data_IF_994475528011
#
_entry.id   IF_994475528011
#
_cell.length_a   1.000
_cell.length_b   1.000
_cell.length_c   1.000
_cell.angle_alpha   90.00
_cell.angle_beta   90.00
_cell.angle_gamma   90.00
#
_symmetry.space_group_name_H-M   'P 1'
#
loop_
_entity.id
_entity.type
_entity.pdbx_description
1 polymer ?
#
# COMPACT_ATOMS: atom_id res chain seq x y z
N UNK A 1 -5.82 -15.06 2.29
CA UNK A 1 -4.84 -14.18 1.42
C UNK A 1 -4.80 -14.88 0.44
N UNK A 2 -4.26 -13.74 -0.91
CA UNK A 2 -4.24 -14.36 -2.61
C UNK A 2 -2.58 -14.83 -2.37
N UNK A 3 -2.67 -15.57 -3.10
CA UNK A 3 -0.91 -15.98 -3.48
C UNK A 3 -0.47 -14.59 -4.24
N UNK A 4 -0.87 -13.77 -4.71
CA UNK A 4 0.01 -12.91 -5.77
C UNK A 4 0.74 -11.79 -4.81
N UNK A 5 0.08 -11.36 -3.55
CA UNK A 5 0.99 -10.26 -2.74
C UNK A 5 2.31 -10.86 -2.11
N UNK A 6 2.55 -12.15 -1.73
CA UNK A 6 3.63 -13.08 -1.36
C UNK A 6 4.54 -13.48 -2.48
N UNK A 7 4.18 -13.31 -3.61
CA UNK A 7 4.75 -13.54 -4.74
C UNK A 7 5.65 -12.45 -5.30
N UNK A 8 4.94 -10.80 -5.47
CA UNK A 8 4.91 -9.87 -5.20
C UNK A 8 6.16 -9.20 -4.28
N UNK A 9 6.04 -9.45 -3.18
CA UNK A 9 7.10 -9.54 -2.00
C UNK A 9 8.36 -10.18 -2.00
N UNK A 10 8.27 -11.18 -2.54
CA UNK A 10 9.73 -12.33 -2.77
C UNK A 10 10.13 -12.25 -4.27
N UNK A 11 9.17 -11.22 -5.24
CA UNK A 11 10.61 -10.26 -6.26
C UNK A 11 10.97 -8.99 -5.99
N UNK A 12 10.42 -8.58 -5.42
CA UNK A 12 10.77 -6.99 -4.93
C UNK A 12 11.68 -7.16 -3.33
N UNK A 13 11.64 -8.08 -2.92
CA UNK A 13 13.15 -8.52 -2.05
C UNK A 13 14.16 -9.18 -2.74
N UNK A 14 14.15 -9.70 -3.93
CA UNK A 14 15.98 -9.93 -4.79
C UNK A 14 15.99 -8.52 -5.44
N UNK A 15 15.57 -7.77 -5.51
CA UNK A 15 15.55 -6.08 -6.16
C UNK A 15 16.40 -5.08 -5.67
N UNK A 16 15.15 -4.90 -4.06
CA UNK A 16 15.24 -4.13 -3.41
C UNK A 16 15.41 -4.56 -1.86
N UNK A 17 16.42 -3.77 -0.68
CA UNK A 17 16.77 -3.83 0.65
C UNK A 17 15.68 -3.73 1.39
N UNK A 18 14.89 -4.75 1.96
CA UNK A 18 13.97 -4.45 3.07
C UNK A 18 14.84 -3.31 4.02
N UNK A 19 13.79 -2.42 4.52
CA UNK A 19 13.90 -2.17 5.95
C UNK A 19 13.48 -2.44 6.74
N UNK A 20 14.01 -2.39 8.55
CA UNK A 20 13.44 -2.57 9.46
C UNK A 20 12.44 -1.84 9.93
N UNK A 21 11.33 -1.84 10.40
CA UNK A 21 10.66 -0.80 10.71
C UNK A 21 9.66 -1.03 12.12
N UNK A 22 9.44 0.05 13.26
CA UNK A 22 8.39 -0.60 14.25
C UNK A 22 7.01 -0.20 13.63
N UNK A 23 6.01 -1.31 14.11
CA UNK A 23 4.63 -1.19 14.12
C UNK A 23 4.31 -0.71 15.06
N UNK A 24 3.34 -0.41 14.65
CA UNK A 24 2.51 1.28 15.40
C UNK A 24 2.14 0.88 16.62
N UNK A 25 2.00 1.77 17.61
CA UNK A 25 1.52 0.79 19.23
C UNK A 25 2.60 -0.59 19.94
N UNK A 26 3.08 -0.76 19.09
CA UNK A 26 3.85 -2.24 18.94
C UNK A 26 6.04 -1.96 19.89
N UNK A 27 5.93 -3.20 19.98
CA UNK A 27 7.19 -3.21 19.88
C UNK A 27 7.98 -4.23 19.43
N UNK A 28 7.03 -4.70 17.99
CA UNK A 28 7.51 -5.53 17.22
C UNK A 28 7.84 -4.66 16.39
N UNK A 29 9.18 -5.06 15.57
CA UNK A 29 9.87 -4.53 14.36
C UNK A 29 9.16 -5.69 13.34
N UNK A 30 9.50 -5.22 11.98
CA UNK A 30 8.61 -5.96 11.18
C UNK A 30 9.91 -5.15 9.42
N UNK A 31 9.81 -6.61 8.59
CA UNK A 31 11.01 -6.02 7.60
C UNK A 31 9.74 -5.31 6.33
N UNK A 32 10.06 -4.22 5.75
CA UNK A 32 9.11 -4.12 5.04
C UNK A 32 9.88 -3.02 3.15
N UNK A 33 9.39 -3.03 2.49
CA UNK A 33 10.13 -2.58 1.16
C UNK A 33 8.75 -1.20 0.61
N UNK A 34 9.86 0.14 0.64
CA UNK A 34 8.98 1.27 0.29
C UNK A 34 9.02 1.16 -1.17
N UNK A 35 7.33 1.45 -1.56
CA UNK A 35 7.26 1.36 -2.98
C UNK A 35 6.88 2.67 -3.30
N UNK A 36 6.03 3.64 -2.48
CA UNK A 36 5.48 4.85 -2.83
C UNK A 36 6.10 5.83 -1.98
N UNK A 37 6.00 6.95 -2.23
CA UNK A 37 5.76 8.34 -1.29
C UNK A 37 4.57 8.76 -1.30
N UNK A 38 3.64 9.05 -0.20
CA UNK A 38 2.29 9.49 -0.23
C UNK A 38 2.02 11.13 0.50
N UNK A 39 1.95 12.13 -0.38
CA UNK A 39 1.82 13.29 0.76
C UNK A 39 2.80 13.87 0.77
N UNK A 40 2.80 14.34 1.89
CA UNK A 40 3.99 15.33 2.79
C UNK A 40 5.26 13.84 2.70
N UNK A 41 6.19 14.60 3.65
CA UNK A 41 7.41 13.98 3.80
C UNK A 41 7.07 12.62 4.98
N UNK A 42 7.87 11.67 5.01
CA UNK A 42 7.93 10.43 5.63
C UNK A 42 6.79 9.90 5.57
N UNK A 43 5.96 9.97 4.38
CA UNK A 43 4.59 8.66 4.15
C UNK A 43 4.96 8.07 3.03
N UNK A 44 5.03 6.71 3.77
CA UNK A 44 5.50 5.72 2.24
C UNK A 44 4.48 4.78 2.11
N UNK A 45 4.39 4.09 1.51
CA UNK A 45 3.35 2.74 1.39
C UNK A 45 4.07 2.22 0.44
N UNK A 46 3.91 0.28 0.99
CA UNK A 46 5.06 -0.38 0.65
C UNK A 46 4.34 -2.31 1.10
N UNK A 47 5.31 -2.79 1.05
CA UNK A 47 5.00 -4.69 1.32
C UNK A 47 5.72 -4.82 2.10
N UNK A 48 5.28 -5.26 3.57
CA UNK A 48 5.85 -6.21 4.47
C UNK A 48 5.94 -7.62 4.15
N UNK A 49 7.23 -8.23 4.97
CA UNK A 49 7.84 -9.40 5.15
C UNK A 49 6.80 -10.80 5.07
N UNK A 50 5.85 -10.57 5.60
CA UNK A 50 4.50 -11.67 5.28
C UNK A 50 3.42 -11.26 4.30
N UNK A 51 3.57 -10.59 3.08
CA UNK A 51 3.40 -9.85 1.93
C UNK A 51 2.09 -8.90 2.35
N UNK A 52 2.05 -8.54 3.20
CA UNK A 52 0.56 -7.22 3.59
C UNK A 52 1.12 -6.08 3.21
N UNK A 53 0.31 -5.22 2.77
CA UNK A 53 0.45 -3.60 2.80
C UNK A 53 0.53 -3.34 3.64
N UNK A 54 1.58 -2.62 3.71
CA UNK A 54 1.62 -1.15 5.01
C UNK A 54 2.06 0.29 4.26
N UNK A 55 1.37 0.94 5.38
CA UNK A 55 1.58 2.70 5.40
C UNK A 55 2.74 2.71 6.70
N UNK A 56 3.78 3.12 6.21
CA UNK A 56 4.69 3.95 7.45
C UNK A 56 4.64 5.59 7.17
N UNK A 57 4.38 5.93 8.71
CA UNK A 57 4.21 7.27 9.16
C UNK A 57 5.27 7.77 9.75
N UNK A 58 5.84 8.61 9.31
CA UNK A 58 7.53 8.65 10.19
C UNK A 58 7.93 7.14 10.86
N UNK A 59 8.50 7.00 12.04
CA UNK A 59 9.08 5.78 12.33
C UNK A 59 7.85 4.66 12.48
N UNK A 60 7.13 4.65 12.66
CA UNK A 60 5.28 4.03 12.77
C UNK A 60 5.14 3.30 11.55
N UNK A 61 4.60 2.18 11.23
CA UNK A 61 4.15 1.39 10.22
C UNK A 61 2.91 0.60 10.88
N UNK A 62 1.96 0.85 10.03
CA UNK A 62 0.49 0.77 10.09
C UNK A 62 0.63 -0.54 8.85
N UNK A 63 0.15 -1.90 9.33
CA UNK A 63 -0.11 -3.26 8.28
C UNK A 63 -1.51 -3.08 8.01
N UNK A 64 -1.80 -3.08 6.94
CA UNK A 64 -3.36 -3.38 6.69
C UNK A 64 -3.73 -4.23 5.73
N UNK A 65 -4.36 -5.19 7.21
CA UNK A 65 -5.15 -6.17 7.73
C UNK A 65 -6.37 -6.20 7.54
N UNK A 66 -6.81 -5.05 7.77
CA UNK A 66 -8.38 -5.10 7.88
C UNK A 66 -9.01 -4.07 7.60
N UNK A 67 -9.88 -3.67 7.49
CA UNK A 67 -11.06 -2.39 6.74
C UNK A 67 -11.26 -1.17 7.07
N UNK A 68 -10.84 -1.69 8.73
CA UNK A 68 -10.72 -0.14 9.76
C UNK A 68 -8.91 0.55 8.93
N UNK A 69 -8.45 -0.19 9.34
CA UNK A 69 -6.62 0.21 8.75
C UNK A 69 -6.99 1.04 7.57
N UNK A 70 -7.50 0.66 6.66
CA UNK A 70 -7.73 1.31 5.50
C UNK A 70 -8.35 2.56 5.25
N UNK A 71 -9.40 2.85 6.13
CA UNK A 71 -10.64 3.77 6.12
C UNK A 71 -9.27 4.93 6.69
N UNK A 72 -8.67 4.60 7.61
CA UNK A 72 -7.22 5.21 8.13
C UNK A 72 -6.77 6.02 7.34
N UNK A 73 -6.16 5.33 6.47
CA UNK A 73 -4.87 5.56 5.44
C UNK A 73 -5.44 6.47 4.23
N UNK A 74 -6.94 6.11 3.82
CA UNK A 74 -7.19 6.86 3.15
C UNK A 74 -7.73 8.56 3.33
N UNK A 75 -7.83 8.68 4.83
CA UNK A 75 -7.75 10.42 5.80
C UNK A 75 -6.35 11.10 5.39
N UNK A 76 -4.81 9.68 5.41
CA UNK A 76 -3.50 10.41 5.75
C UNK A 76 -3.09 10.24 4.01
N UNK A 77 -3.17 9.84 3.19
CA UNK A 77 -2.86 9.96 2.22
C UNK A 77 -2.32 11.32 0.92
N UNK A 78 -3.68 11.92 1.24
CA UNK A 78 -3.86 13.28 0.50
C UNK A 78 -3.51 13.06 -1.05
N UNK A 79 -3.33 12.28 -1.27
CA UNK A 79 -2.97 11.96 -2.87
C UNK A 79 -4.50 11.29 -3.68
N UNK A 80 -4.27 12.23 -4.96
CA UNK A 80 -5.41 11.72 -5.65
C UNK A 80 -5.54 9.82 -6.20
N UNK A 81 -6.22 9.21 -6.47
CA UNK A 81 -6.31 7.62 -7.30
C UNK A 81 -5.71 7.85 -8.55
N UNK A 82 -5.77 9.12 -9.01
CA UNK A 82 -4.72 9.07 -10.46
C UNK A 82 -3.39 8.66 -10.52
N UNK A 83 -3.47 9.63 -9.24
CA UNK A 83 -1.69 9.64 -9.56
C UNK A 83 -1.00 7.96 -8.61
N UNK A 84 -2.16 7.65 -7.44
CA UNK A 84 -1.98 5.93 -6.86
C UNK A 84 -1.80 5.26 -8.09
N UNK A 85 -2.78 5.14 -9.33
CA UNK A 85 -2.91 3.83 -10.13
C UNK A 85 -1.77 4.50 -11.40
N UNK A 86 -1.15 5.93 -11.71
CA UNK A 86 -0.17 6.15 -12.71
C UNK A 86 0.80 5.68 -12.21
N UNK A 87 1.36 5.47 -10.42
CA UNK A 87 2.94 4.96 -9.61
C UNK A 87 2.70 3.80 -9.94
N UNK A 88 1.53 3.11 -9.29
CA UNK A 88 1.38 2.00 -9.90
C UNK A 88 1.99 0.78 -11.33
N UNK A 89 1.40 1.69 -12.13
CA UNK A 89 1.23 1.11 -13.59
C UNK A 89 2.91 1.25 -14.15
N UNK A 90 3.53 2.33 -13.60
CA UNK A 90 5.32 2.85 -13.38
C UNK A 90 6.18 1.52 -12.96
N UNK A 91 5.62 1.28 -11.17
CA UNK A 91 5.98 0.15 -10.96
C UNK A 91 5.99 -1.05 -11.50
N UNK A 92 4.90 -1.65 -12.73
CA UNK A 92 4.11 -2.62 -12.80
C UNK A 92 5.30 -2.56 -14.20
N UNK A 93 5.63 -1.81 -14.90
CA UNK A 93 6.35 -1.35 -16.10
C UNK A 93 7.58 -1.65 -15.66
N UNK A 94 8.30 -1.42 -14.51
CA UNK A 94 9.42 -1.39 -13.63
C UNK A 94 9.96 -2.73 -13.52
N UNK A 95 8.71 -3.51 -12.87
CA UNK A 95 9.23 -4.86 -12.04
C UNK A 95 8.29 -5.92 -12.32
N UNK A 96 7.83 -5.59 -14.44
CA UNK A 96 7.14 -6.59 -14.72
C UNK A 96 5.82 -7.80 -14.18
N UNK A 97 5.82 -6.13 -13.42
CA UNK A 97 4.00 -7.12 -12.45
C UNK A 97 2.83 -7.03 -13.46
N UNK A 98 1.69 -8.10 -13.30
CA UNK A 98 1.20 -8.49 -14.37
C UNK A 98 -0.10 -7.27 -14.22
N UNK A 99 -0.82 -6.66 -14.89
CA UNK A 99 -2.07 -5.83 -15.09
C UNK A 99 -3.20 -5.95 -13.79
N UNK A 100 -3.04 -7.35 -13.71
CA UNK A 100 -3.71 -8.24 -12.10
C UNK A 100 -3.49 -7.95 -10.31
N UNK A 101 -2.13 -7.71 -11.23
CA UNK A 101 -1.43 -7.40 -9.30
C UNK A 101 -1.84 -6.15 -8.76
N UNK A 102 -2.32 -4.90 -9.32
CA UNK A 102 -2.97 -4.13 -8.88
C UNK A 102 -4.68 -4.28 -8.34
N UNK A 103 -5.09 -5.34 -8.52
CA UNK A 103 -6.51 -5.64 -8.23
C UNK A 103 -6.49 -6.63 -7.12
N UNK A 104 -5.16 -6.74 -6.68
CA UNK A 104 -4.70 -7.65 -5.47
C UNK A 104 -4.28 -6.25 -4.31
N UNK A 105 -4.19 -4.82 -4.94
CA UNK A 105 -4.09 -4.02 -4.04
C UNK A 105 -5.02 -3.56 -2.99
N UNK A 106 -4.92 -3.88 -1.98
CA UNK A 106 -5.95 -3.85 -0.53
C UNK A 106 -6.52 -2.29 -0.12
N UNK A 107 -6.86 -1.86 -1.09
CA UNK A 107 -8.11 -0.48 -1.69
C UNK A 107 -8.95 -0.81 -2.54
N UNK A 108 -8.77 -1.59 -3.58
CA UNK A 108 -9.79 -1.45 -4.98
C UNK A 108 -11.39 -1.37 -4.52
N UNK A 109 -11.22 -2.20 -3.44
CA UNK A 109 -12.63 -2.91 -3.09
C UNK A 109 -12.93 -1.27 -2.07
N UNK A 110 -11.91 -0.41 -1.36
CA UNK A 110 -12.99 0.55 -0.29
C UNK A 110 -12.32 1.70 -1.13
N UNK A 111 -11.74 2.00 -2.16
CA UNK A 111 -11.54 2.95 -3.10
C UNK A 111 -12.87 2.95 -4.20
N UNK A 112 -13.20 1.78 -4.74
CA UNK A 112 -14.31 1.48 -5.06
C UNK A 112 -15.84 2.19 -4.91
N UNK A 113 -16.04 1.68 -3.23
CA UNK A 113 -16.95 2.06 -2.12
C UNK A 113 -16.57 3.34 -2.05
N UNK A 114 -15.58 4.29 -1.57
CA UNK A 114 -15.65 5.90 -1.47
C UNK A 114 -15.87 6.54 -3.11
N UNK A 115 -15.62 5.96 -4.06
CA UNK A 115 -15.65 6.39 -5.44
C UNK A 115 -17.26 6.37 -5.64
N UNK A 116 -18.17 5.06 -5.02
CA UNK A 116 -19.94 5.32 -5.12
C UNK A 116 -20.23 6.02 -4.46
N UNK A 117 -19.54 6.23 -2.71
CA UNK A 117 -20.36 7.38 -2.36
C UNK A 117 -20.23 8.62 -2.33
N UNK A 118 -18.62 9.42 -3.13
CA UNK A 118 -18.68 10.55 -3.40
C UNK A 118 -19.13 10.59 -4.72
N UNK A 119 -19.74 9.77 -5.46
CA UNK A 119 -20.90 10.12 -6.72
C UNK A 119 -22.15 10.00 -6.28
N UNK A 120 -22.02 9.47 -5.32
CA UNK A 120 -23.85 9.92 -4.60
C UNK A 120 -23.73 11.34 -3.72
N UNK A 121 -22.88 12.03 -3.58
CA UNK A 121 -23.31 13.31 -2.88
C UNK A 121 -22.58 14.45 -4.15
N UNK A 122 -22.22 14.28 -5.49
CA UNK A 122 -22.11 15.17 -7.01
C UNK A 122 -23.69 14.60 -7.80
N UNK A 123 -24.29 14.21 -7.05
CA UNK A 123 -25.55 13.26 -8.17
C UNK A 123 -26.96 14.24 -7.29
#
# INVERSE_FOLDING_TARGET
MSNGLKRIYGKLVKEEQPVTVALCNSKNRVEWIPLLSCGQEDKNLGIVDSGFWGIKISSCLIILDSQSSYLYVLKLLEITMDQIESELKNLSSKYGLAERDYLEFPFVEIIRFALEMNKMIIG
#
